data_IF_706487366210
#
_entry.id   IF_706487366210
#
_cell.length_a   1.000
_cell.length_b   1.000
_cell.length_c   1.000
_cell.angle_alpha   90.00
_cell.angle_beta   90.00
_cell.angle_gamma   90.00
#
_symmetry.space_group_name_H-M   'P 1'
#
loop_
_entity.id
_entity.type
_entity.pdbx_description
1 polymer ?
#
# COMPACT_ATOMS: atom_id res chain seq x y z
N UNK A 1 36.77 2.60 6.37
CA UNK A 1 36.17 1.91 6.73
C UNK A 1 34.81 2.50 7.75
N UNK A 2 35.04 2.98 8.59
CA UNK A 2 34.32 3.40 9.88
C UNK A 2 33.22 4.50 9.30
N UNK A 3 33.36 5.26 8.27
CA UNK A 3 32.03 5.93 7.45
C UNK A 3 31.29 5.27 6.95
N UNK A 4 31.85 3.98 6.18
CA UNK A 4 30.73 3.05 5.17
C UNK A 4 30.29 1.83 6.88
N UNK A 5 30.80 1.52 7.43
CA UNK A 5 29.61 0.78 8.71
C UNK A 5 28.53 2.25 9.40
N UNK A 6 28.89 3.18 9.82
CA UNK A 6 28.00 4.30 10.11
C UNK A 6 26.84 4.35 8.86
N UNK A 7 27.35 4.29 7.22
CA UNK A 7 26.44 4.45 6.34
C UNK A 7 25.45 3.38 6.31
N UNK A 8 26.06 2.16 6.56
CA UNK A 8 25.31 0.74 6.14
C UNK A 8 24.41 0.56 7.45
N UNK A 9 25.01 1.46 8.61
CA UNK A 9 23.96 1.31 9.77
C UNK A 9 23.02 1.78 9.75
N UNK A 10 23.20 3.16 9.16
CA UNK A 10 21.61 4.35 8.73
C UNK A 10 20.62 3.68 7.87
N UNK A 11 21.35 3.03 7.07
CA UNK A 11 20.40 2.49 5.42
C UNK A 11 19.28 1.21 6.12
N UNK A 12 20.61 0.45 6.92
CA UNK A 12 19.42 -0.79 7.96
C UNK A 12 18.34 -0.31 8.73
N UNK A 13 18.66 0.62 9.30
CA UNK A 13 17.61 1.60 10.41
C UNK A 13 16.50 1.83 9.86
N UNK A 14 17.51 2.59 8.61
CA UNK A 14 15.90 3.34 7.53
C UNK A 14 15.25 1.75 6.81
N UNK A 15 15.35 1.40 6.53
CA UNK A 15 14.91 0.04 5.92
C UNK A 15 13.95 -0.68 6.82
N UNK A 16 14.50 -0.90 8.05
CA UNK A 16 13.91 -1.53 9.34
C UNK A 16 12.58 -0.42 9.40
N UNK A 17 12.85 1.06 9.77
CA UNK A 17 11.87 1.99 9.97
C UNK A 17 10.78 1.46 8.96
N UNK A 18 11.33 1.81 7.75
CA UNK A 18 10.31 1.91 6.77
C UNK A 18 9.10 0.67 6.44
N UNK A 19 10.25 -0.79 6.55
CA UNK A 19 9.35 -1.76 6.78
C UNK A 19 7.88 -1.43 7.66
N UNK A 20 8.66 -1.37 9.22
CA UNK A 20 7.93 -1.17 10.37
C UNK A 20 6.53 -0.60 9.92
N UNK A 21 6.84 0.89 9.34
CA UNK A 21 5.59 1.36 9.31
C UNK A 21 5.00 0.94 7.77
N UNK A 22 5.31 0.69 7.27
CA UNK A 22 4.60 -0.56 5.76
C UNK A 22 3.45 -1.62 6.83
N UNK A 23 4.33 -1.99 7.95
CA UNK A 23 3.02 -3.21 8.58
C UNK A 23 2.61 -2.60 9.63
N UNK A 24 2.41 -1.31 9.95
CA UNK A 24 1.53 -1.02 11.17
C UNK A 24 1.22 0.06 10.04
N UNK A 25 0.75 0.59 9.22
CA UNK A 25 -0.25 0.93 8.43
C UNK A 25 -1.00 -0.07 7.46
N UNK A 26 -0.78 -1.16 6.93
CA UNK A 26 -1.23 -2.07 6.46
C UNK A 26 -2.26 -2.81 7.71
N UNK A 27 -1.94 -3.03 8.81
CA UNK A 27 -2.86 -3.19 9.77
C UNK A 27 -3.95 -2.45 10.57
N UNK A 28 -3.26 -1.10 10.73
CA UNK A 28 -4.06 -0.09 10.85
C UNK A 28 -5.44 0.09 9.64
N UNK A 29 -5.29 -0.15 8.64
CA UNK A 29 -5.60 -0.12 7.30
C UNK A 29 -6.95 -1.07 7.12
N UNK A 30 -6.24 -2.67 7.47
CA UNK A 30 -6.57 -3.95 7.32
C UNK A 30 -7.87 -3.79 7.86
N UNK A 31 -8.32 -3.39 9.41
CA UNK A 31 -9.11 -3.38 10.38
C UNK A 31 -10.15 -3.11 9.79
N UNK A 32 -11.46 -4.51 9.44
CA UNK A 32 -12.41 -4.62 8.99
C UNK A 32 -13.69 -3.47 9.54
N UNK A 33 -13.40 -2.34 10.46
CA UNK A 33 -14.18 -0.72 10.23
C UNK A 33 -13.86 0.11 9.76
N UNK A 34 -12.25 0.04 9.53
CA UNK A 34 -11.79 1.10 8.38
C UNK A 34 -12.03 0.71 7.23
N UNK A 35 -11.73 -0.51 6.69
CA UNK A 35 -11.50 -0.65 5.37
C UNK A 35 -13.02 -1.14 4.97
N UNK A 36 -14.17 -1.17 5.33
CA UNK A 36 -15.50 -1.06 5.01
C UNK A 36 -16.03 0.59 5.07
N UNK A 37 -15.39 1.19 5.84
CA UNK A 37 -15.77 2.86 5.70
C UNK A 37 -14.60 3.36 4.53
N UNK A 38 -13.32 2.61 4.43
CA UNK A 38 -12.14 2.78 2.73
C UNK A 38 -12.90 2.37 1.49
N UNK A 39 -13.26 1.31 1.86
CA UNK A 39 -13.82 0.67 0.35
C UNK A 39 -15.35 1.48 -0.21
N UNK A 40 -15.63 2.16 0.94
CA UNK A 40 -17.44 2.55 0.32
C UNK A 40 -17.27 4.02 -0.37
N UNK A 41 -16.28 4.95 -0.56
CA UNK A 41 -15.88 5.62 -1.26
C UNK A 41 -14.72 5.98 -1.59
N UNK A 42 -14.76 5.72 -2.69
CA UNK A 42 -13.11 6.06 -3.57
C UNK A 42 -12.17 7.11 -2.98
N UNK A 43 -12.05 8.05 -2.19
CA UNK A 43 -11.37 9.27 -1.79
C UNK A 43 -10.48 8.61 -0.78
N UNK A 44 -10.68 7.81 0.15
CA UNK A 44 -9.83 7.10 0.93
C UNK A 44 -8.33 6.45 0.35
N UNK A 45 -9.00 5.95 -0.22
CA UNK A 45 -7.63 5.22 -1.32
C UNK A 45 -6.40 6.16 -1.52
N UNK A 46 -6.93 7.27 -2.06
CA UNK A 46 -6.24 8.43 -1.97
C UNK A 46 -5.12 8.77 -0.85
N UNK A 47 -5.85 8.84 0.41
CA UNK A 47 -5.70 9.35 1.38
C UNK A 47 -4.19 8.37 2.46
N UNK A 48 -4.10 6.96 2.25
CA UNK A 48 -3.16 6.06 2.45
C UNK A 48 -1.41 6.91 2.29
N UNK A 49 -1.13 6.89 1.05
CA UNK A 49 -0.09 7.82 0.58
C UNK A 49 0.33 8.93 1.57
N UNK A 50 -0.34 10.00 1.67
CA UNK A 50 -0.74 10.98 2.66
C UNK A 50 -0.31 10.65 4.04
N UNK A 51 -0.94 9.84 4.40
CA UNK A 51 -0.84 9.45 6.08
C UNK A 51 0.77 8.69 6.16
N UNK A 52 1.55 8.16 5.16
CA UNK A 52 2.42 7.32 5.34
C UNK A 52 3.42 8.67 5.30
N UNK A 53 3.18 9.45 4.37
CA UNK A 53 3.96 10.73 4.25
C UNK A 53 4.01 11.74 5.54
N UNK A 54 3.02 11.57 6.01
CA UNK A 54 2.95 12.58 7.21
C UNK A 54 4.13 12.17 8.32
N UNK A 55 3.15 10.68 8.71
CA UNK A 55 3.97 9.53 9.48
C UNK A 55 5.49 9.62 9.10
N UNK A 56 6.24 9.53 8.05
CA UNK A 56 7.70 9.23 7.64
C UNK A 56 8.23 11.00 8.12
N UNK A 57 7.86 11.90 8.00
CA UNK A 57 7.70 13.23 8.10
C UNK A 57 8.12 13.03 9.61
N UNK A 58 7.15 12.83 10.28
CA UNK A 58 7.05 13.13 11.50
C UNK A 58 7.75 12.38 12.30
N UNK A 59 8.37 10.77 11.80
CA UNK A 59 9.22 10.37 12.63
C UNK A 59 11.03 10.49 12.34
N UNK A 60 10.81 11.28 10.90
CA UNK A 60 12.52 11.64 10.80
C UNK A 60 12.55 13.52 11.40
N UNK A 61 11.14 14.02 11.66
CA UNK A 61 11.81 15.49 12.21
C UNK A 61 11.63 15.26 13.87
N UNK A 62 11.01 14.24 13.90
CA UNK A 62 11.07 13.86 15.70
C UNK A 62 12.31 13.28 16.29
N UNK A 63 13.31 12.50 15.32
CA UNK A 63 14.33 11.48 15.62
C UNK A 63 16.06 12.65 14.96
N UNK A 64 15.30 13.30 13.96
CA UNK A 64 16.68 14.32 13.00
C UNK A 64 16.97 13.79 12.31
N UNK A 65 17.10 12.96 11.16
CA UNK A 65 17.54 11.56 10.42
C UNK A 65 17.68 12.57 9.56
N UNK A 66 19.05 12.63 9.15
CA UNK A 66 19.52 13.79 8.08
C UNK A 66 20.48 12.04 6.99
N UNK A 67 20.02 11.69 6.26
CA UNK A 67 20.29 10.78 5.85
C UNK A 67 21.44 11.34 4.98
N UNK A 68 21.45 12.34 3.85
CA UNK A 68 22.07 12.71 2.91
C UNK A 68 23.47 13.51 3.80
N UNK A 69 23.30 14.49 4.97
CA UNK A 69 24.13 14.36 5.51
C UNK A 69 25.33 13.64 5.91
N UNK A 70 24.49 12.73 6.85
CA UNK A 70 25.49 11.55 6.87
C UNK A 70 26.29 10.67 6.39
N UNK A 71 25.65 10.49 5.12
CA UNK A 71 26.68 10.28 3.69
C UNK A 71 27.53 11.22 3.17
N UNK A 72 27.41 12.66 3.71
CA UNK A 72 28.11 13.53 2.68
C UNK A 72 29.12 14.39 3.90
N UNK A 73 28.68 14.60 4.88
CA UNK A 73 29.30 15.19 5.63
C UNK A 73 29.95 14.46 7.21
N UNK A 74 31.17 15.41 7.48
CA UNK A 74 31.70 14.46 8.86
C UNK A 74 30.81 14.80 9.85
N UNK A 75 31.10 13.25 11.15
CA UNK A 75 30.52 13.24 11.82
C UNK A 75 30.24 14.75 12.90
N UNK A 76 29.52 14.98 13.80
CA UNK A 76 29.59 16.56 14.56
C UNK A 76 28.49 17.73 13.59
N UNK A 77 28.07 17.68 12.34
CA UNK A 77 27.40 18.34 12.42
C UNK A 77 25.66 18.12 11.92
N UNK A 78 24.79 19.15 12.82
CA UNK A 78 23.65 19.45 13.27
C UNK A 78 22.39 19.04 12.04
N UNK A 79 21.57 17.81 11.87
CA UNK A 79 20.62 17.92 11.08
C UNK A 79 19.93 18.90 10.28
N UNK A 80 19.70 19.32 9.13
CA UNK A 80 19.23 20.41 8.07
C UNK A 80 17.86 19.69 8.16
N UNK A 81 17.31 21.08 7.80
CA UNK A 81 15.96 20.91 7.46
C UNK A 81 15.58 20.17 5.96
N UNK A 82 16.37 20.73 5.00
CA UNK A 82 16.44 20.31 3.97
C UNK A 82 16.52 18.58 3.75
N UNK A 83 17.66 17.88 4.35
CA UNK A 83 18.24 16.65 4.32
C UNK A 83 17.14 15.70 5.24
N UNK A 84 16.34 16.26 6.18
CA UNK A 84 15.46 15.67 7.04
C UNK A 84 13.98 15.62 6.11
N UNK A 85 13.74 16.62 5.18
CA UNK A 85 12.59 16.55 4.16
C UNK A 85 12.97 15.80 3.03
N UNK A 86 14.32 15.37 3.18
CA UNK A 86 14.50 14.35 1.50
C UNK A 86 14.62 13.09 2.03
N UNK A 87 14.92 12.86 3.07
CA UNK A 87 14.64 11.69 4.08
C UNK A 87 13.69 10.80 4.10
N UNK A 88 12.88 11.93 4.31
CA UNK A 88 11.57 11.25 4.89
C UNK A 88 10.49 11.24 3.59
N UNK A 89 11.07 11.76 2.22
CA UNK A 89 10.48 11.84 1.13
C UNK A 89 10.67 10.85 0.42
N UNK A 90 12.01 9.93 0.42
CA UNK A 90 12.94 8.96 0.39
C UNK A 90 12.25 7.68 1.32
N UNK A 91 12.15 8.12 2.15
CA UNK A 91 11.29 6.72 3.43
C UNK A 91 10.01 6.41 2.81
N UNK A 92 8.86 7.67 2.83
CA UNK A 92 7.60 7.67 2.20
C UNK A 92 7.84 6.66 0.45
N UNK A 93 8.60 7.27 -0.51
CA UNK A 93 8.30 6.86 -1.58
C UNK A 93 8.65 5.26 -1.83
N UNK A 94 10.17 4.88 -0.55
CA UNK A 94 10.57 3.57 -1.07
C UNK A 94 9.65 2.59 -1.11
N UNK A 95 8.72 2.49 -0.50
CA UNK A 95 7.43 1.43 -0.57
C UNK A 95 6.94 1.10 -2.06
N UNK A 96 6.84 2.65 -2.51
CA UNK A 96 6.28 2.52 -4.04
C UNK A 96 7.44 2.46 -5.19
N UNK A 97 8.42 3.16 -4.88
CA UNK A 97 9.70 2.81 -5.58
C UNK A 97 10.25 1.23 -5.84
N UNK A 98 9.99 0.34 -4.78
CA UNK A 98 10.70 -0.57 -4.31
C UNK A 98 9.67 -1.42 -5.22
N UNK A 99 8.18 -1.24 -5.17
CA UNK A 99 7.15 -2.22 -6.04
C UNK A 99 7.35 -2.50 -7.34
N UNK A 100 7.66 -0.71 -7.70
CA UNK A 100 7.84 -0.68 -9.40
C UNK A 100 9.13 -1.21 -9.74
N UNK A 101 10.33 -0.97 -9.02
CA UNK A 101 11.54 -1.83 -9.45
C UNK A 101 11.05 -3.22 -9.32
N UNK A 102 10.69 -4.11 -8.31
CA UNK A 102 10.45 -5.55 -8.19
C UNK A 102 9.34 -5.85 -9.30
N UNK A 103 8.05 -4.80 -9.82
CA UNK A 103 7.70 -5.00 -11.16
C UNK A 103 8.14 -5.08 -12.31
N UNK A 104 9.35 -3.79 -12.47
CA UNK A 104 9.74 -3.53 -13.91
C UNK A 104 10.81 -3.85 -14.26
N UNK A 105 11.54 -3.94 -13.12
CA UNK A 105 13.38 -4.94 -13.56
C UNK A 105 13.23 -5.93 -13.11
N UNK A 106 12.47 -6.38 -11.94
CA UNK A 106 12.96 -7.86 -12.05
C UNK A 106 11.76 -8.59 -13.09
N UNK A 107 10.90 -8.14 -13.79
CA UNK A 107 9.60 -8.99 -14.13
C UNK A 107 9.02 -9.79 -13.94
N UNK A 108 8.51 -9.52 -12.53
CA UNK A 108 7.89 -10.45 -11.58
C UNK A 108 6.53 -10.20 -11.44
N UNK A 109 5.73 -9.22 -12.09
CA UNK A 109 4.44 -8.80 -12.44
C UNK A 109 3.97 -9.33 -13.99
N UNK A 110 3.40 -10.56 -14.48
CA UNK A 110 2.45 -10.77 -15.29
C UNK A 110 1.42 -11.46 -14.63
N UNK A 111 1.21 -12.00 -13.57
CA UNK A 111 0.09 -12.81 -12.58
C UNK A 111 -0.79 -12.43 -12.22
N UNK A 112 -0.68 -11.79 -11.12
CA UNK A 112 -1.07 -11.18 -10.02
C UNK A 112 -2.13 -10.10 -10.32
N UNK A 113 -1.71 -8.87 -10.79
CA UNK A 113 -2.57 -8.18 -11.43
C UNK A 113 -3.56 -7.80 -12.22
N UNK A 114 -2.90 -9.12 -13.53
CA UNK A 114 -3.69 -9.68 -14.78
C UNK A 114 -4.55 -10.58 -14.09
N UNK A 115 -4.55 -11.33 -13.13
CA UNK A 115 -5.24 -11.93 -12.35
C UNK A 115 -6.51 -11.30 -11.25
N UNK A 116 -6.56 -9.96 -10.77
CA UNK A 116 -7.09 -9.18 -10.25
C UNK A 116 -7.76 -8.18 -11.54
N UNK A 117 -7.12 -8.31 -12.00
CA UNK A 117 -7.78 -7.27 -13.56
C UNK A 117 -8.72 -8.34 -13.77
N UNK A 118 -8.00 -8.95 -14.39
CA UNK A 118 -9.65 -10.43 -14.79
C UNK A 118 -10.48 -10.90 -14.34
N UNK A 119 -10.27 -10.93 -12.66
CA UNK A 119 -11.31 -11.33 -11.66
C UNK A 119 -12.49 -9.99 -11.59
N UNK A 120 -11.74 -8.56 -11.48
CA UNK A 120 -12.87 -7.74 -11.87
C UNK A 120 -13.87 -7.42 -13.35
N UNK A 121 -13.25 -7.85 -13.78
CA UNK A 121 -13.37 -8.24 -15.68
C UNK A 121 -14.81 -9.58 -15.16
N UNK A 122 -14.57 -10.14 -15.12
CA UNK A 122 -15.24 -11.74 -15.00
C UNK A 122 -16.35 -11.10 -14.20
N UNK A 123 -16.24 -10.71 -12.89
CA UNK A 123 -17.17 -10.15 -12.13
C UNK A 123 -18.37 -8.72 -12.54
N UNK A 124 -17.53 -8.60 -13.99
CA UNK A 124 -18.40 -7.12 -14.68
C UNK A 124 -19.01 -7.51 -15.59
N UNK A 125 -18.75 -8.43 -16.19
CA UNK A 125 -19.15 -9.10 -17.29
C UNK A 125 -20.06 -10.44 -17.16
N UNK A 126 -20.46 -10.87 -15.74
CA UNK A 126 -21.86 -12.12 -15.64
C UNK A 126 -22.74 -11.48 -15.92
N UNK A 127 -23.45 -11.82 -16.91
CA UNK A 127 -25.10 -11.31 -17.07
C UNK A 127 -26.10 -12.01 -16.43
N UNK A 128 -26.92 -10.45 -15.55
CA UNK A 128 -28.22 -11.09 -14.83
C UNK A 128 -29.38 -11.93 -16.56
N UNK A 129 -28.59 -13.06 -16.01
CA UNK A 129 -29.51 -14.18 -16.82
C UNK A 129 -30.12 -14.89 -15.64
N UNK A 130 -30.44 -14.73 -14.88
CA UNK A 130 -31.37 -15.32 -13.96
C UNK A 130 -32.41 -14.73 -15.05
N UNK A 131 -33.59 -15.34 -15.42
CA UNK A 131 -34.86 -14.96 -16.13
C UNK A 131 -35.75 -15.52 -15.25
N UNK A 132 -37.02 -14.66 -14.94
CA UNK A 132 -37.90 -14.98 -14.04
C UNK A 132 -38.01 -16.22 -14.07
N UNK A 133 -38.19 -17.22 -12.91
CA UNK A 133 -38.27 -18.58 -12.81
C UNK A 133 -40.03 -18.52 -12.86
N UNK A 134 -40.92 -19.10 -13.98
CA UNK A 134 -41.93 -18.82 -14.06
C UNK A 134 -42.40 -19.75 -13.60
N UNK A 135 -42.90 -19.92 -12.22
CA UNK A 135 -43.61 -20.26 -11.65
C UNK A 135 -45.31 -21.17 -12.43
N UNK A 136 -45.05 -22.42 -13.07
CA UNK A 136 -46.20 -22.83 -13.72
C UNK A 136 -46.85 -23.03 -12.55
N UNK A 137 -48.07 -21.83 -12.20
CA UNK A 137 -49.49 -22.26 -11.43
C UNK A 137 -50.13 -23.89 -11.88
N UNK A 138 -50.65 -24.25 -10.69
CA UNK A 138 -51.33 -25.35 -10.92
C UNK A 138 -51.77 -25.39 -11.99
N UNK A 139 -52.12 -26.50 -12.58
CA UNK A 139 -53.11 -27.36 -12.82
C UNK A 139 -54.56 -27.87 -11.84
N UNK A 140 -55.57 -27.22 -12.01
CA UNK A 140 -56.62 -27.85 -11.32
C UNK A 140 -57.39 -29.45 -11.27
N UNK A 141 -57.76 -30.16 -10.56
CA UNK A 141 -57.92 -31.23 -10.84
C UNK A 141 -58.45 -31.81 -11.91
N UNK A 142 -58.53 -33.15 -11.66
CA UNK A 142 -59.62 -34.11 -12.61
C UNK A 142 -60.32 -35.18 -11.86
N UNK A 143 -61.43 -34.42 -11.03
CA UNK A 143 -62.26 -35.59 -10.76
C UNK A 143 -62.65 -36.67 -11.70
N UNK A 144 -62.83 -37.45 -11.72
CA UNK A 144 -63.82 -38.40 -12.13
C UNK A 144 -63.48 -40.06 -12.07
N UNK A 145 -65.03 -40.74 -11.60
CA UNK A 145 -65.59 -41.59 -10.61
C UNK A 145 -64.72 -43.06 -11.84
#
# INVERSE_FOLDING_TARGET
MEKLSLVLEQIVFLIVVSVMIERALTFLFDARPIRDFVTGKGRLRAVKPWIALLTSVAIVFHYEVDLLKTMFEAPGAGATLAGMALTSLMVAGASAGMITLFHDVFGWSKDSREASRRRREANTHSPSSQGPVMRQSGSAGQFGL
#
